data_IF_562948618112
#
_entry.id   IF_562948618112
#
_cell.length_a   1.000
_cell.length_b   1.000
_cell.length_c   1.000
_cell.angle_alpha   90.00
_cell.angle_beta   90.00
_cell.angle_gamma   90.00
#
_symmetry.space_group_name_H-M   'P 1'
#
loop_
_entity.id
_entity.type
_entity.pdbx_description
1 polymer ?
#
# COMPACT_ATOMS: atom_id res chain seq x y z
N UNK A 1 38.30 9.43 -36.03
CA UNK A 1 37.94 8.66 -34.93
C UNK A 1 36.16 8.75 -35.07
N UNK A 2 35.93 7.24 -34.71
CA UNK A 2 34.39 6.93 -34.74
C UNK A 2 33.38 8.36 -33.74
N UNK A 3 32.35 8.65 -34.48
CA UNK A 3 31.80 9.25 -33.59
C UNK A 3 31.53 8.88 -31.97
N UNK A 4 31.27 7.79 -31.92
CA UNK A 4 31.30 7.38 -30.18
C UNK A 4 32.23 7.48 -29.60
N UNK A 5 33.90 7.59 -29.76
CA UNK A 5 34.92 7.45 -29.42
C UNK A 5 34.70 8.84 -28.54
N UNK A 6 34.16 10.28 -29.24
CA UNK A 6 34.25 11.63 -29.44
C UNK A 6 33.09 11.90 -28.26
N UNK A 7 31.87 10.85 -28.31
CA UNK A 7 30.69 10.94 -27.60
C UNK A 7 31.71 10.10 -26.07
N UNK A 8 32.67 8.98 -25.72
CA UNK A 8 33.06 8.43 -24.67
C UNK A 8 33.98 9.92 -23.93
N UNK A 9 34.82 10.42 -24.80
CA UNK A 9 36.08 11.75 -24.22
C UNK A 9 35.06 12.20 -23.88
N UNK A 10 34.13 13.05 -24.49
CA UNK A 10 33.26 14.15 -23.76
C UNK A 10 32.36 13.89 -22.92
N UNK A 11 31.99 12.58 -22.10
CA UNK A 11 31.55 12.16 -20.83
C UNK A 11 32.41 11.83 -19.85
N UNK A 12 33.87 11.46 -20.45
CA UNK A 12 35.42 11.20 -19.86
C UNK A 12 35.39 12.87 -19.16
N UNK A 13 35.21 13.72 -20.20
CA UNK A 13 35.83 15.13 -19.60
C UNK A 13 34.79 15.69 -19.07
N UNK A 14 33.36 15.53 -19.17
CA UNK A 14 32.44 15.86 -18.16
C UNK A 14 32.78 15.42 -16.76
N UNK A 15 32.81 14.09 -16.65
CA UNK A 15 32.65 13.33 -15.25
C UNK A 15 34.28 13.54 -14.55
N UNK A 16 35.60 14.24 -15.31
CA UNK A 16 36.64 15.20 -14.79
C UNK A 16 36.06 16.39 -14.09
N UNK A 17 34.85 17.48 -15.01
CA UNK A 17 35.10 18.98 -14.42
C UNK A 17 34.22 18.71 -13.44
N UNK A 18 33.08 17.32 -13.21
CA UNK A 18 32.20 17.85 -12.16
C UNK A 18 33.27 16.79 -11.01
N UNK A 19 34.31 16.02 -11.35
CA UNK A 19 34.95 15.70 -9.74
C UNK A 19 36.08 17.39 -9.66
N UNK A 20 36.29 18.07 -10.43
CA UNK A 20 37.49 19.32 -10.32
C UNK A 20 36.95 19.88 -9.56
N UNK A 21 34.96 20.55 -9.56
CA UNK A 21 34.43 20.64 -8.99
C UNK A 21 33.66 20.51 -7.64
N UNK A 22 34.03 19.33 -7.02
CA UNK A 22 34.22 18.56 -6.25
C UNK A 22 35.15 18.54 -5.02
N UNK A 23 36.23 19.30 -5.47
CA UNK A 23 37.58 19.56 -4.79
C UNK A 23 37.65 21.34 -4.12
N UNK A 24 36.42 21.45 -4.42
CA UNK A 24 36.66 23.42 -3.33
C UNK A 24 35.82 23.16 -2.53
N UNK A 25 35.76 22.43 -1.21
CA UNK A 25 34.84 22.42 -0.58
C UNK A 25 34.82 23.64 0.34
N UNK A 26 33.49 24.43 0.76
CA UNK A 26 33.18 25.96 0.37
C UNK A 26 34.23 26.17 2.32
N UNK A 27 34.71 26.87 2.87
CA UNK A 27 34.35 27.02 3.81
C UNK A 27 33.42 26.67 5.06
N UNK A 28 33.35 25.74 5.91
CA UNK A 28 32.69 25.43 6.69
C UNK A 28 31.84 26.60 7.66
N UNK A 29 31.25 27.18 6.92
CA UNK A 29 29.87 28.27 8.12
C UNK A 29 29.30 27.31 8.39
N UNK A 30 29.30 26.75 10.07
CA UNK A 30 29.00 26.32 11.04
C UNK A 30 27.11 26.60 10.85
N UNK A 31 26.60 25.81 10.17
CA UNK A 31 24.42 25.85 9.95
C UNK A 31 24.68 25.42 11.43
N UNK A 32 24.17 26.87 11.75
CA UNK A 32 23.23 26.58 13.17
C UNK A 32 22.15 25.46 13.14
N UNK A 33 22.38 24.87 14.49
CA UNK A 33 21.11 24.03 14.78
C UNK A 33 19.58 24.66 14.64
N UNK A 34 18.61 24.07 14.20
CA UNK A 34 17.45 24.51 14.98
C UNK A 34 17.17 24.47 16.76
N UNK A 35 16.27 25.43 17.36
CA UNK A 35 15.58 24.65 18.71
C UNK A 35 14.83 23.74 18.82
N UNK A 36 14.51 22.80 18.01
CA UNK A 36 13.86 21.56 17.84
C UNK A 36 15.23 20.06 17.61
N UNK A 37 16.11 20.77 16.50
CA UNK A 37 17.73 20.16 16.84
C UNK A 37 18.29 19.93 17.51
N UNK A 38 18.30 20.90 18.63
CA UNK A 38 18.90 21.34 19.88
C UNK A 38 18.73 20.43 20.91
N UNK A 39 17.07 20.00 21.26
CA UNK A 39 16.74 19.46 21.97
C UNK A 39 17.47 17.79 21.87
N UNK A 40 17.63 17.62 21.01
CA UNK A 40 17.95 15.63 20.35
C UNK A 40 19.46 15.70 21.63
N UNK A 41 19.69 14.17 21.82
CA UNK A 41 20.44 13.79 22.58
C UNK A 41 22.05 14.35 21.56
N UNK A 42 22.73 14.72 22.61
CA UNK A 42 24.16 15.06 22.31
C UNK A 42 25.29 14.08 21.00
N UNK A 43 24.97 12.63 20.87
CA UNK A 43 25.45 12.04 20.04
C UNK A 43 24.71 11.86 19.00
N UNK A 44 23.51 12.28 18.57
CA UNK A 44 22.84 12.03 17.85
C UNK A 44 23.19 13.26 16.68
N UNK A 45 23.52 14.25 17.70
CA UNK A 45 23.65 15.57 16.68
C UNK A 45 25.50 15.30 16.03
N UNK A 46 25.73 15.14 16.85
CA UNK A 46 27.52 14.78 16.55
C UNK A 46 27.46 13.67 15.56
N UNK A 47 26.68 12.45 15.32
CA UNK A 47 26.32 11.18 14.86
C UNK A 47 25.95 11.31 13.13
N UNK A 48 25.25 12.58 13.28
CA UNK A 48 23.98 13.04 11.91
C UNK A 48 24.59 14.87 11.16
N UNK A 49 24.77 14.38 9.78
CA UNK A 49 24.70 15.96 9.62
C UNK A 49 23.64 17.15 9.60
N UNK A 50 24.36 18.40 10.59
CA UNK A 50 23.35 19.49 10.24
C UNK A 50 22.23 19.66 9.64
N UNK A 51 22.51 19.62 8.59
CA UNK A 51 21.82 19.88 7.31
C UNK A 51 20.36 18.78 7.68
N UNK A 52 20.76 17.64 7.76
CA UNK A 52 19.66 16.89 7.74
C UNK A 52 18.85 16.63 8.38
N UNK A 53 19.22 17.12 10.01
CA UNK A 53 18.84 16.96 11.42
C UNK A 53 17.81 18.33 11.35
N UNK A 54 18.45 19.75 10.67
CA UNK A 54 17.66 20.80 10.68
C UNK A 54 15.95 20.28 9.64
N UNK A 55 16.15 19.60 8.52
CA UNK A 55 14.79 19.01 7.68
C UNK A 55 14.32 18.13 8.46
N UNK A 56 14.75 16.72 9.68
CA UNK A 56 13.75 16.57 10.19
C UNK A 56 12.99 16.94 11.15
N UNK A 57 13.70 17.94 11.89
CA UNK A 57 13.50 18.52 13.04
C UNK A 57 12.08 19.42 12.54
N UNK A 58 11.80 19.90 11.55
CA UNK A 58 10.83 20.19 11.01
C UNK A 58 9.86 19.40 10.47
N UNK A 59 9.85 18.39 10.37
CA UNK A 59 9.04 17.00 9.89
C UNK A 59 8.55 16.42 11.00
N UNK A 60 9.11 16.21 12.43
CA UNK A 60 8.64 15.11 13.22
C UNK A 60 9.97 15.79 14.34
N UNK A 61 9.37 15.91 15.63
CA UNK A 61 9.85 16.12 16.97
C UNK A 61 10.38 15.18 17.46
N UNK A 62 10.99 14.71 18.12
CA UNK A 62 11.27 13.93 19.36
C UNK A 62 10.81 14.07 20.63
N UNK A 63 9.76 13.11 21.08
CA UNK A 63 8.81 13.13 22.37
C UNK A 63 10.56 12.90 23.38
N UNK A 64 9.83 13.70 25.01
CA UNK A 64 10.42 13.56 26.10
C UNK A 64 11.05 12.21 26.12
N UNK A 65 9.66 10.94 26.17
CA UNK A 65 9.74 9.86 26.53
C UNK A 65 10.58 9.00 25.79
N UNK A 66 10.75 9.57 24.70
CA UNK A 66 11.69 8.58 23.99
C UNK A 66 13.17 8.36 24.30
N UNK A 67 14.19 7.22 24.04
CA UNK A 67 14.75 6.80 24.59
C UNK A 67 15.81 5.89 23.50
N UNK A 68 16.77 5.90 24.15
CA UNK A 68 17.96 4.44 23.16
C UNK A 68 17.74 3.33 23.78
N UNK A 69 17.29 1.80 22.81
CA UNK A 69 17.08 0.48 23.59
C UNK A 69 18.41 -0.03 24.42
N UNK A 70 18.25 -0.53 25.55
CA UNK A 70 19.30 -1.06 26.55
C UNK A 70 19.84 -2.48 25.56
N UNK A 71 18.97 -3.32 24.53
CA UNK A 71 19.11 -4.23 23.38
C UNK A 71 18.90 -3.95 22.08
N UNK A 72 19.77 -4.41 21.72
CA UNK A 72 19.96 -4.36 20.20
C UNK A 72 18.43 -5.07 19.90
N UNK A 73 17.93 -3.95 18.94
CA UNK A 73 16.79 -4.60 18.18
C UNK A 73 16.90 -4.33 16.22
N UNK A 74 16.32 -4.84 15.18
CA UNK A 74 16.16 -4.86 13.70
C UNK A 74 15.17 -4.81 13.41
N UNK A 75 14.89 -4.50 12.38
CA UNK A 75 13.20 -4.46 11.58
C UNK A 75 14.23 -5.80 10.33
N UNK A 76 13.56 -6.80 10.13
CA UNK A 76 13.91 -8.41 9.29
C UNK A 76 12.99 -7.78 7.82
N UNK A 77 13.92 -7.41 6.72
CA UNK A 77 12.74 -7.01 5.80
C UNK A 77 13.22 -8.62 4.89
N UNK A 78 11.75 -8.41 4.50
CA UNK A 78 11.12 -9.53 3.23
C UNK A 78 10.67 -9.25 2.24
N UNK A 79 10.85 -9.42 1.19
CA UNK A 79 9.82 -9.22 0.04
C UNK A 79 10.00 -10.72 -0.76
N UNK A 80 8.46 -10.86 -0.80
CA UNK A 80 7.88 -12.60 -0.99
C UNK A 80 8.37 -13.27 -0.30
N UNK A 81 9.73 -14.16 -0.58
CA UNK A 81 10.42 -15.17 -0.14
C UNK A 81 12.14 -14.58 0.19
N UNK A 82 12.23 -13.25 -0.56
CA UNK A 82 13.61 -13.12 -0.56
C UNK A 82 13.95 -12.17 0.65
N UNK A 83 15.00 -12.21 1.51
CA UNK A 83 15.39 -11.86 2.24
C UNK A 83 16.53 -10.45 2.20
N UNK A 84 16.09 -9.32 2.53
CA UNK A 84 16.75 -7.65 2.50
C UNK A 84 17.60 -7.68 3.87
N UNK A 85 18.54 -6.64 3.61
CA UNK A 85 19.57 -6.39 4.36
C UNK A 85 18.34 -5.42 5.86
N UNK A 86 18.48 -6.30 7.26
CA UNK A 86 18.10 -5.93 7.96
C UNK A 86 18.11 -4.04 8.36
N UNK A 87 16.95 -3.59 8.94
CA UNK A 87 17.59 -2.00 9.52
C UNK A 87 17.89 -2.23 10.49
N UNK A 88 19.00 -1.50 11.55
CA UNK A 88 19.31 -1.71 13.19
C UNK A 88 18.52 -0.73 13.73
N UNK A 89 17.99 -0.69 14.46
CA UNK A 89 17.18 0.18 15.72
C UNK A 89 17.96 0.51 16.68
N UNK A 90 19.30 0.36 16.95
CA UNK A 90 19.85 0.70 18.15
C UNK A 90 20.53 1.97 18.38
N UNK A 91 20.65 2.73 17.57
CA UNK A 91 22.02 4.01 17.26
C UNK A 91 20.86 5.16 17.75
N UNK A 92 19.52 5.27 17.22
CA UNK A 92 18.94 6.42 17.54
C UNK A 92 17.53 6.62 18.40
N UNK A 93 16.89 7.25 18.88
CA UNK A 93 15.68 6.99 19.72
C UNK A 93 14.57 6.94 18.68
N UNK A 94 14.63 7.66 17.64
CA UNK A 94 13.72 7.07 16.68
C UNK A 94 14.26 7.43 15.74
N UNK A 95 13.32 6.39 14.27
CA UNK A 95 13.21 6.18 13.05
C UNK A 95 12.02 6.85 12.13
N UNK A 96 12.80 7.52 10.97
CA UNK A 96 11.28 8.20 10.10
C UNK A 96 12.04 6.73 8.96
N UNK A 97 10.31 6.36 8.16
CA UNK A 97 10.46 6.12 7.11
C UNK A 97 9.64 6.52 6.04
N UNK A 98 10.39 6.95 4.99
CA UNK A 98 9.58 7.47 3.51
C UNK A 98 10.13 7.49 2.29
N UNK A 99 10.21 8.15 1.16
CA UNK A 99 10.83 8.20 -0.33
C UNK A 99 11.83 8.99 -0.18
N UNK A 100 11.83 9.42 0.89
CA UNK A 100 12.72 11.18 1.45
C UNK A 100 14.55 11.25 1.50
N UNK A 101 14.96 11.11 1.20
CA UNK A 101 16.25 11.24 1.63
C UNK A 101 16.53 11.53 2.98
N UNK A 102 15.44 12.33 3.04
CA UNK A 102 16.08 13.01 4.80
C UNK A 102 15.45 11.90 5.76
N UNK A 103 14.43 10.97 5.41
CA UNK A 103 14.33 9.85 6.44
C UNK A 103 15.34 8.80 6.81
N UNK A 104 15.62 8.60 7.81
CA UNK A 104 16.33 7.58 8.31
C UNK A 104 16.81 5.99 7.24
N UNK A 105 15.49 5.22 6.71
CA UNK A 105 15.30 4.24 5.82
C UNK A 105 14.45 4.90 5.13
N UNK A 106 15.23 5.50 3.50
CA UNK A 106 14.45 4.96 2.80
C UNK A 106 13.86 4.47 1.87
N UNK A 107 12.74 3.91 1.87
CA UNK A 107 12.03 3.04 1.27
C UNK A 107 11.71 3.16 0.15
N UNK A 108 12.00 2.21 -1.19
CA UNK A 108 11.95 1.71 -2.98
C UNK A 108 10.22 1.83 -2.45
N UNK A 109 9.22 2.58 -2.78
CA UNK A 109 8.14 2.15 -3.05
C UNK A 109 7.32 3.36 -3.43
N UNK A 110 6.25 3.38 -4.60
CA UNK A 110 5.36 4.55 -5.34
C UNK A 110 4.43 4.61 -3.85
N UNK A 111 4.31 3.46 -3.44
CA UNK A 111 2.73 3.87 -2.56
C UNK A 111 3.00 4.30 -1.20
N UNK A 112 4.61 4.85 -0.98
CA UNK A 112 5.09 5.10 0.07
C UNK A 112 5.39 6.43 0.30
N UNK A 113 4.93 7.53 1.07
CA UNK A 113 4.71 8.65 1.29
C UNK A 113 6.29 9.13 1.32
N UNK A 114 6.46 10.27 1.06
CA UNK A 114 8.19 10.96 1.50
C UNK A 114 8.64 11.04 2.35
N UNK A 115 7.97 11.23 3.88
CA UNK A 115 7.45 10.99 4.97
C UNK A 115 6.28 10.19 5.24
N UNK A 116 6.66 9.19 5.61
CA UNK A 116 5.45 7.98 5.96
C UNK A 116 5.27 7.66 7.53
N UNK A 117 6.05 7.32 7.98
CA UNK A 117 5.94 6.87 9.25
C UNK A 117 7.17 7.48 10.31
N UNK A 118 7.00 7.39 11.32
CA UNK A 118 7.74 7.34 12.56
C UNK A 118 7.91 6.05 13.58
N UNK A 119 8.92 5.63 13.53
CA UNK A 119 8.67 4.23 14.73
C UNK A 119 9.81 4.82 15.86
N UNK A 120 9.53 5.33 17.10
CA UNK A 120 9.90 5.68 18.75
C UNK A 120 10.17 4.29 19.66
N UNK A 121 11.31 4.52 20.21
CA UNK A 121 11.35 3.58 21.38
C UNK A 121 11.29 4.27 22.71
N UNK A 122 9.91 3.84 23.29
CA UNK A 122 9.40 4.51 24.78
C UNK A 122 10.51 3.82 25.45
N UNK A 123 10.89 4.48 26.68
CA UNK A 123 12.12 3.89 27.60
C UNK A 123 11.60 3.83 28.67
N UNK A 124 10.44 4.15 28.60
CA UNK A 124 9.11 4.13 30.37
C UNK A 124 8.98 2.47 30.03
N UNK A 125 8.30 1.66 28.90
CA UNK A 125 7.78 1.11 28.58
C UNK A 125 8.48 0.02 27.93
N UNK A 126 9.78 0.48 27.83
CA UNK A 126 10.85 -0.70 26.90
C UNK A 126 9.86 -1.41 25.98
N UNK A 127 9.44 -0.73 24.72
CA UNK A 127 8.59 -0.97 23.62
C UNK A 127 8.98 0.10 22.34
N UNK A 128 9.00 -0.23 21.49
CA UNK A 128 8.90 0.34 20.42
C UNK A 128 6.96 0.94 19.50
N UNK A 129 7.06 2.31 19.83
CA UNK A 129 5.42 2.85 19.19
C UNK A 129 6.08 3.33 17.46
N UNK A 130 5.09 2.79 17.35
CA UNK A 130 4.50 2.79 16.04
C UNK A 130 3.81 4.29 15.43
N UNK A 131 4.15 5.38 14.46
CA UNK A 131 3.10 6.40 14.14
C UNK A 131 3.08 6.82 13.00
N UNK A 132 1.76 6.62 12.02
CA UNK A 132 1.89 6.83 10.80
C UNK A 132 1.82 8.64 10.93
N UNK A 133 2.73 9.10 9.94
CA UNK A 133 2.61 10.14 10.16
C UNK A 133 1.00 11.22 9.00
N UNK A 134 0.77 10.55 8.86
CA UNK A 134 -0.81 11.23 7.96
C UNK A 134 -0.57 10.42 6.61
N UNK A 135 0.26 9.10 6.52
CA UNK A 135 0.53 8.74 4.40
C UNK A 135 -0.92 8.42 3.91
N UNK A 136 -0.59 8.54 2.75
CA UNK A 136 -1.56 8.67 1.90
C UNK A 136 -2.41 7.02 1.55
N UNK A 137 -1.07 6.36 1.80
CA UNK A 137 -1.85 4.69 1.75
C UNK A 137 -1.47 3.98 2.97
N UNK A 138 -1.24 4.77 3.91
CA UNK A 138 -1.27 4.06 5.56
C UNK A 138 0.08 3.28 5.71
N UNK A 139 -0.16 2.58 7.24
CA UNK A 139 0.39 1.77 7.32
C UNK A 139 -0.15 0.04 7.85
N UNK A 140 0.51 -0.63 7.41
CA UNK A 140 -0.41 -1.26 8.02
C UNK A 140 0.70 -2.37 9.59
N UNK A 141 -0.45 -2.82 10.42
CA UNK A 141 0.45 -3.91 11.35
C UNK A 141 -0.10 -5.14 11.45
N UNK A 142 0.52 -6.02 11.11
CA UNK A 142 -0.10 -7.76 11.35
C UNK A 142 -1.34 -7.35 9.78
N UNK A 143 -1.54 -7.15 9.11
CA UNK A 143 -2.10 -6.96 8.05
C UNK A 143 -2.92 -5.58 8.19
N UNK A 144 -3.14 -5.38 9.42
CA UNK A 144 -4.51 -4.47 10.09
C UNK A 144 -3.38 -3.05 9.31
N UNK A 145 -5.02 -1.95 8.45
CA UNK A 145 -4.12 -0.99 8.73
C UNK A 145 -4.54 -0.21 9.97
N UNK A 146 -3.94 0.49 10.51
CA UNK A 146 -3.31 1.20 11.57
C UNK A 146 -4.04 3.05 11.25
N UNK A 147 -4.44 3.28 12.50
CA UNK A 147 -5.16 4.66 11.95
C UNK A 147 -4.03 5.90 11.94
N UNK A 148 -4.27 6.44 11.29
CA UNK A 148 -3.12 8.05 11.12
C UNK A 148 -3.26 9.31 12.33
N UNK A 149 -2.15 9.25 12.61
CA UNK A 149 -1.20 10.13 13.47
C UNK A 149 -1.50 9.88 15.17
N UNK A 150 -2.36 8.26 15.28
CA UNK A 150 -2.29 7.72 16.78
C UNK A 150 -1.31 6.69 17.30
N UNK A 151 -0.37 7.17 18.22
CA UNK A 151 0.88 6.20 18.48
C UNK A 151 0.15 4.90 18.97
N UNK A 152 0.93 3.68 18.16
CA UNK A 152 0.61 2.44 18.79
C UNK A 152 1.46 1.65 19.28
N UNK A 153 1.75 0.81 20.08
CA UNK A 153 3.01 0.26 20.93
C UNK A 153 2.92 -0.82 19.88
N UNK A 154 3.82 -1.58 19.22
CA UNK A 154 4.13 -2.54 18.63
C UNK A 154 5.24 -4.08 19.41
N UNK A 155 4.99 -4.88 19.75
CA UNK A 155 5.71 -5.75 20.41
C UNK A 155 6.74 -6.45 19.32
N UNK A 156 7.65 -7.22 19.97
CA UNK A 156 9.00 -8.15 19.03
C UNK A 156 8.15 -9.19 18.69
N UNK A 157 8.24 -9.46 17.14
CA UNK A 157 7.76 -10.38 16.24
C UNK A 157 6.52 -9.51 15.42
N UNK A 158 6.35 -8.63 15.88
CA UNK A 158 5.16 -7.65 14.78
C UNK A 158 5.89 -7.21 13.62
N UNK A 159 4.85 -7.90 12.23
CA UNK A 159 4.97 -7.60 10.92
C UNK A 159 4.81 -6.21 10.72
N UNK A 160 5.38 -5.29 9.81
CA UNK A 160 4.93 -4.03 9.30
C UNK A 160 5.43 -3.99 8.31
N UNK A 161 4.40 -3.36 7.72
CA UNK A 161 4.21 -3.02 5.67
C UNK A 161 3.34 -1.54 5.90
N UNK A 162 4.94 -1.07 4.71
CA UNK A 162 3.97 0.21 4.36
C UNK A 162 3.34 0.29 2.96
N UNK A 163 2.51 1.58 3.65
CA UNK A 163 1.59 1.49 1.99
C UNK A 163 1.44 0.11 1.45
N UNK A 164 0.96 0.01 0.14
CA UNK A 164 1.62 -1.23 -0.30
C UNK A 164 2.50 -1.95 -0.90
N UNK A 165 3.73 -1.74 -0.13
CA UNK A 165 4.85 -2.35 -0.74
C UNK A 165 4.89 -3.68 -0.75
N UNK A 166 5.18 -4.71 -1.19
CA UNK A 166 5.54 -6.15 -0.98
C UNK A 166 6.56 -6.52 0.45
N UNK A 167 7.42 -5.35 0.57
CA UNK A 167 8.47 -5.61 1.19
C UNK A 167 8.00 -5.29 2.74
N UNK A 168 8.11 -6.64 3.64
CA UNK A 168 7.19 -6.87 5.19
C UNK A 168 8.45 -6.45 6.05
N UNK A 169 8.05 -6.24 7.27
CA UNK A 169 9.55 -5.52 8.54
C UNK A 169 8.70 -6.15 9.85
N UNK A 170 10.01 -7.21 9.90
CA UNK A 170 9.13 -7.93 11.03
C UNK A 170 10.23 -7.20 12.16
N UNK A 171 9.72 -6.55 13.40
CA UNK A 171 10.60 -6.11 14.62
C UNK A 171 10.75 -7.62 15.28
N UNK A 172 12.43 -7.42 15.02
CA UNK A 172 13.56 -8.86 16.24
C UNK A 172 14.32 -8.41 16.83
N UNK A 173 14.25 -8.90 18.17
CA UNK A 173 15.52 -8.52 19.09
C UNK A 173 16.43 -9.28 18.48
N UNK A 174 17.70 -8.68 19.08
CA UNK A 174 18.99 -9.02 18.68
C UNK A 174 19.79 -7.85 17.39
N UNK A 175 21.12 -8.21 17.38
CA UNK A 175 21.79 -7.42 16.08
C UNK A 175 21.30 -8.28 15.15
N UNK A 176 21.40 -7.42 13.80
CA UNK A 176 21.15 -7.79 12.31
C UNK A 176 21.24 -8.87 11.72
N UNK A 177 21.38 -9.91 11.01
CA UNK A 177 22.16 -11.06 10.79
C UNK A 177 23.21 -10.75 9.77
N UNK A 178 23.94 -10.78 9.31
CA UNK A 178 24.88 -10.52 8.55
C UNK A 178 24.40 -11.36 7.34
N UNK A 179 23.62 -10.41 6.15
CA UNK A 179 23.09 -11.18 5.36
C UNK A 179 24.82 -11.64 4.54
N UNK A 180 25.08 -12.79 4.25
CA UNK A 180 26.20 -13.47 3.41
C UNK A 180 25.97 -12.80 1.77
N UNK A 181 26.25 -12.29 1.02
CA UNK A 181 26.02 -12.04 -0.22
C UNK A 181 26.21 -12.81 -0.71
N UNK A 182 25.46 -13.94 -0.87
CA UNK A 182 25.01 -15.04 -2.22
C UNK A 182 25.69 -14.26 -3.65
N UNK A 183 26.64 -14.35 -3.78
CA UNK A 183 27.32 -13.70 -4.92
C UNK A 183 26.89 -14.81 -5.92
N UNK A 184 26.08 -14.24 -6.66
CA UNK A 184 25.26 -15.51 -7.91
C UNK A 184 26.83 -15.46 -9.26
N UNK A 185 27.85 -16.31 -8.73
CA UNK A 185 28.62 -16.88 -9.68
C UNK A 185 28.00 -18.04 -9.77
N UNK A 186 27.09 -18.20 -11.13
CA UNK A 186 27.03 -19.63 -11.41
C UNK A 186 28.16 -20.02 -11.72
N UNK A 187 28.48 -21.57 -11.28
CA UNK A 187 28.69 -22.69 -11.98
C UNK A 187 28.09 -24.23 -11.49
N UNK A 188 27.23 -24.24 -12.73
CA UNK A 188 26.52 -25.77 -12.42
C UNK A 188 28.07 -26.49 -12.47
N UNK A 189 27.59 -27.46 -11.17
CA UNK A 189 28.57 -28.54 -10.64
C UNK A 189 27.80 -29.54 -10.37
N UNK A 190 28.21 -30.61 -11.18
CA UNK A 190 27.20 -31.87 -11.54
C UNK A 190 27.19 -32.53 -10.44
N UNK A 191 25.68 -32.71 -9.79
CA UNK A 191 25.30 -34.14 -8.76
C UNK A 191 25.91 -35.49 -9.45
N UNK A 192 26.98 -35.52 -8.91
CA UNK A 192 27.40 -37.11 -9.07
C UNK A 192 27.14 -37.87 -7.46
N UNK A 193 26.51 -38.48 -7.76
CA UNK A 193 25.62 -39.39 -6.81
C UNK A 193 27.11 -40.54 -6.25
N UNK A 194 27.34 -40.93 -5.08
CA UNK A 194 28.17 -41.88 -4.14
C UNK A 194 27.53 -42.13 -3.00
N UNK A 195 26.59 -43.26 -3.02
CA UNK A 195 26.44 -44.12 -1.93
C UNK A 195 27.70 -45.42 -1.72
N UNK A 196 27.66 -45.19 -0.46
CA UNK A 196 27.83 -46.40 0.43
C UNK A 196 29.31 -47.23 0.66
N UNK A 197 29.61 -47.34 2.20
CA UNK A 197 30.53 -47.88 2.88
C UNK A 197 31.89 -47.03 2.61
N UNK A 198 32.48 -47.43 4.51
CA UNK A 198 31.81 -47.99 5.85
C UNK A 198 33.11 -48.03 6.25
N UNK A 199 33.35 -47.63 7.33
CA UNK A 199 34.23 -48.34 8.58
C UNK A 199 34.58 -47.66 10.08
N UNK A 200 33.86 -48.48 11.01
CA UNK A 200 34.29 -47.65 12.36
C UNK A 200 35.68 -48.31 13.00
N UNK A 201 35.81 -47.06 13.84
CA UNK A 201 36.78 -47.82 15.16
C UNK A 201 36.29 -46.33 16.31
N UNK A 202 36.29 -46.46 17.16
CA UNK A 202 36.25 -47.00 18.34
C UNK A 202 37.49 -46.58 19.06
N UNK A 203 37.71 -45.84 19.98
CA UNK A 203 38.08 -45.80 21.37
C UNK A 203 37.48 -45.37 22.62
N UNK A 204 37.94 -45.25 23.76
CA UNK A 204 37.56 -45.78 24.69
C UNK A 204 38.07 -44.99 26.27
N UNK A 205 37.11 -44.68 26.99
CA UNK A 205 37.98 -44.44 28.77
C UNK A 205 37.24 -43.09 29.24
N UNK A 206 36.23 -43.46 30.09
CA UNK A 206 36.48 -44.31 31.84
C UNK A 206 36.99 -42.81 32.33
N UNK A 207 36.76 -42.76 33.41
CA UNK A 207 36.03 -43.01 34.72
C UNK A 207 35.39 -42.00 35.52
N UNK A 208 34.12 -41.84 36.23
CA UNK A 208 34.24 -42.22 37.55
C UNK A 208 34.33 -41.20 38.29
N UNK A 209 33.35 -40.65 39.18
CA UNK A 209 32.35 -41.08 40.04
C UNK A 209 32.40 -40.36 41.49
N UNK A 210 31.68 -39.38 42.24
CA UNK A 210 31.60 -39.42 43.28
C UNK A 210 30.06 -38.94 44.04
N UNK A 211 29.23 -39.82 44.25
CA UNK A 211 28.37 -39.39 45.25
C UNK A 211 28.48 -39.42 46.78
N UNK A 212 28.38 -38.26 47.52
CA UNK A 212 28.19 -38.63 49.05
C UNK A 212 26.78 -37.63 49.67
N UNK A 213 26.18 -38.50 49.83
CA UNK A 213 24.63 -38.13 50.56
C UNK A 213 25.34 -37.48 52.69
N UNK A 214 23.65 -36.88 52.58
CA UNK A 214 23.36 -37.01 54.41
C UNK A 214 22.27 -35.91 54.17
N UNK A 215 20.77 -35.74 54.27
CA UNK A 215 20.27 -36.35 55.25
C UNK A 215 20.30 -35.67 56.43
N UNK A 216 19.37 -34.96 57.55
CA UNK A 216 17.89 -35.17 57.45
C UNK A 216 16.81 -34.46 57.96
N UNK A 217 15.27 -34.57 57.29
CA UNK A 217 14.19 -33.92 58.55
C UNK A 217 14.07 -32.98 59.34
N UNK A 218 12.74 -32.39 59.60
CA UNK A 218 11.68 -32.94 60.07
C UNK A 218 10.11 -31.51 59.67
N UNK A 219 8.99 -32.27 59.56
CA UNK A 219 7.79 -31.41 59.44
C UNK A 219 7.35 -30.25 59.01
N UNK A 220 6.14 -29.93 58.69
CA UNK A 220 5.03 -30.63 58.59
C UNK A 220 4.14 -30.02 57.82
N UNK A 221 2.67 -30.30 57.50
CA UNK A 221 1.46 -30.70 57.02
C UNK A 221 0.81 -29.53 56.47
N UNK A 222 0.51 -30.37 54.79
CA UNK A 222 -0.64 -31.30 54.83
C UNK A 222 -1.92 -30.05 54.44
N UNK A 223 -2.20 -30.03 53.56
CA UNK A 223 -3.46 -30.57 52.56
C UNK A 223 -4.74 -29.83 52.42
N UNK A 224 -5.34 -29.19 51.40
CA UNK A 224 -6.47 -29.57 51.22
C UNK A 224 -6.66 -29.12 49.60
N UNK A 225 -8.19 -30.29 48.97
CA UNK A 225 -8.30 -30.20 47.66
C UNK A 225 -10.06 -29.46 47.70
N UNK A 226 -10.16 -29.40 46.66
CA UNK A 226 -12.30 -29.62 46.26
C UNK A 226 -12.65 -28.28 45.41
N UNK A 227 -13.07 -28.77 43.84
CA UNK A 227 -14.00 -28.77 43.11
C UNK A 227 -15.08 -27.59 44.12
N UNK A 228 -16.06 -27.07 42.80
CA UNK A 228 -17.06 -26.04 42.50
C UNK A 228 -18.04 -27.20 43.45
N UNK A 229 -19.18 -25.87 43.47
CA UNK A 229 -20.90 -25.82 42.70
C UNK A 229 -21.09 -24.14 42.41
N UNK A 230 -22.29 -24.21 41.26
CA UNK A 230 -23.00 -23.15 40.93
C UNK A 230 -24.18 -23.02 41.69
N UNK A 231 -24.58 -21.18 41.54
CA UNK A 231 -25.68 -21.42 41.82
C UNK A 231 -26.74 -20.10 41.08
N UNK A 232 -27.43 -20.52 40.28
CA UNK A 232 -28.67 -19.38 39.54
C UNK A 232 -29.19 -17.87 40.51
N UNK A 233 -30.00 -17.15 40.30
CA UNK A 233 -31.20 -16.90 40.75
C UNK A 233 -30.79 -14.70 39.51
N UNK A 234 -32.08 -14.87 38.82
CA UNK A 234 -32.74 -14.04 38.46
C UNK A 234 -32.88 -12.59 38.72
N UNK A 235 -33.05 -11.76 37.67
CA UNK A 235 -34.14 -10.80 36.91
C UNK A 235 -34.45 -9.01 38.05
N UNK A 236 -34.33 -8.35 37.11
CA UNK A 236 -35.29 -7.52 36.46
C UNK A 236 -35.17 -6.40 35.57
N UNK A 237 -35.84 -5.94 34.63
CA UNK A 237 -36.31 -4.77 33.98
C UNK A 237 -36.40 -3.84 34.64
N UNK A 238 -36.27 -2.22 33.76
CA UNK A 238 -36.91 -1.90 32.78
C UNK A 238 -36.07 -0.41 32.53
N UNK A 239 -36.29 0.00 31.56
CA UNK A 239 -36.86 1.59 30.98
C UNK A 239 -35.75 2.68 31.26
N UNK A 240 -36.15 3.37 30.31
CA UNK A 240 -35.64 4.87 29.30
C UNK A 240 -36.09 5.94 30.03
N UNK A 241 -35.28 7.39 30.00
CA UNK A 241 -35.50 8.43 28.94
C UNK A 241 -34.71 9.52 28.83
N UNK A 242 -34.53 10.22 28.28
CA UNK A 242 -33.69 11.63 28.22
C UNK A 242 -33.54 12.21 29.14
N UNK A 243 -33.00 13.81 28.93
CA UNK A 243 -33.02 15.22 28.94
C UNK A 243 -31.62 15.76 28.38
N UNK A 244 -31.82 16.67 27.79
CA UNK A 244 -30.65 17.45 27.36
C UNK A 244 -30.86 18.76 27.79
N UNK A 245 -30.10 20.13 27.97
CA UNK A 245 -29.54 20.73 28.53
C UNK A 245 -29.35 22.39 28.97
N UNK A 246 -28.53 22.93 29.65
CA UNK A 246 -28.47 24.56 29.86
C UNK A 246 -28.52 25.04 31.26
N UNK A 247 -27.92 26.39 31.79
CA UNK A 247 -28.02 27.88 30.83
C UNK A 247 -26.65 28.56 31.18
N UNK A 248 -26.76 29.95 30.16
CA UNK A 248 -25.91 31.02 30.19
C UNK A 248 -26.43 32.38 31.59
N UNK A 249 -24.98 32.86 31.63
CA UNK A 249 -25.48 34.54 31.70
C UNK A 249 -24.14 35.37 31.70
N UNK A 250 -23.56 35.82 30.69
CA UNK A 250 -24.07 37.64 30.48
C UNK A 250 -23.63 38.70 31.71
N UNK A 251 -23.15 39.68 30.96
CA UNK A 251 -23.32 40.86 30.66
C UNK A 251 -22.14 41.94 30.51
N UNK A 252 -22.11 42.10 29.09
CA UNK A 252 -22.37 44.18 29.05
C UNK A 252 -20.52 44.54 29.08
N UNK A 253 -20.45 45.94 28.14
CA UNK A 253 -21.19 46.41 27.31
C UNK A 253 -20.21 47.76 25.91
N UNK A 254 -20.29 47.69 25.46
CA UNK A 254 -20.69 48.81 24.51
C UNK A 254 -19.77 49.98 24.50
N UNK A 255 -19.93 50.99 23.08
CA UNK A 255 -20.44 50.95 21.94
C UNK A 255 -19.42 51.81 20.76
N UNK A 256 -20.92 52.12 19.68
CA UNK A 256 -20.70 53.05 18.46
C UNK A 256 -19.42 53.06 17.61
N UNK A 257 -20.15 52.88 15.92
CA UNK A 257 -20.86 53.83 15.19
C UNK A 257 -21.24 53.40 13.83
N UNK A 258 -22.92 52.92 13.59
CA UNK A 258 -23.04 53.63 11.62
C UNK A 258 -22.14 53.25 10.30
N UNK A 259 -22.65 53.33 9.19
CA UNK A 259 -23.83 53.99 8.72
C UNK A 259 -24.71 53.04 7.51
N UNK A 260 -25.93 52.98 7.21
CA UNK A 260 -26.88 52.83 6.30
C UNK A 260 -26.50 53.13 4.64
N UNK A 261 -26.48 52.18 3.94
CA UNK A 261 -28.38 52.35 3.26
C UNK A 261 -28.84 50.79 2.47
N UNK A 262 -30.10 50.77 2.26
CA UNK A 262 -30.73 50.42 1.48
C UNK A 262 -31.63 50.52 -0.24
N UNK A 263 -31.74 50.19 -1.46
CA UNK A 263 -32.74 50.20 -1.87
C UNK A 263 -32.87 49.81 -2.81
N UNK A 264 -34.19 49.39 -3.85
CA UNK A 264 -34.75 48.76 -4.57
C UNK A 264 -34.56 48.08 -6.28
N UNK A 265 -35.18 47.40 -6.66
CA UNK A 265 -35.62 46.41 -7.70
C UNK A 265 -35.83 48.01 -8.85
N UNK A 266 -35.64 47.69 -10.06
CA UNK A 266 -36.43 47.65 -11.95
C UNK A 266 -36.23 46.55 -12.81
N UNK A 267 -36.78 46.90 -13.99
CA UNK A 267 -36.92 46.24 -15.03
C UNK A 267 -36.53 46.30 -16.38
N UNK A 268 -36.67 45.44 -17.40
CA UNK A 268 -36.96 45.44 -18.77
C UNK A 268 -36.42 44.20 -19.82
N UNK A 269 -37.07 43.43 -20.22
CA UNK A 269 -37.92 43.53 -21.11
C UNK A 269 -37.79 43.69 -22.55
N UNK A 270 -37.25 43.24 -23.53
CA UNK A 270 -37.91 43.45 -25.24
C UNK A 270 -37.62 41.94 -25.69
N UNK A 271 -38.95 41.74 -26.38
CA UNK A 271 -39.33 40.31 -26.98
C UNK A 271 -39.19 41.07 -28.23
N UNK A 272 -39.62 40.38 -29.54
CA UNK A 272 -40.32 39.17 -29.53
C UNK A 272 -40.13 38.78 -31.37
N UNK A 273 -41.27 37.36 -31.55
CA UNK A 273 -41.51 37.17 -32.53
C UNK A 273 -40.54 36.89 -34.11
N UNK A 274 -41.19 35.36 -34.77
CA UNK A 274 -42.37 34.63 -34.58
C UNK A 274 -42.06 33.20 -35.77
N UNK A 275 -42.82 31.92 -35.51
CA UNK A 275 -43.71 31.32 -36.33
C UNK A 275 -43.13 30.84 -37.63
N UNK A 276 -43.04 29.64 -37.93
CA UNK A 276 -44.35 28.70 -38.28
C UNK A 276 -43.59 27.58 -39.03
N UNK A 277 -44.46 26.26 -38.43
CA UNK A 277 -45.02 25.21 -39.30
C UNK A 277 -44.07 24.50 -40.25
N UNK A 278 -43.92 23.39 -40.82
CA UNK A 278 -43.53 22.53 -42.12
C UNK A 278 -43.44 20.98 -41.69
N UNK A 279 -44.38 20.03 -42.10
CA UNK A 279 -44.19 19.14 -41.85
C UNK A 279 -44.34 18.30 -43.65
N UNK A 280 -43.89 16.89 -44.14
CA UNK A 280 -43.36 15.89 -44.25
C UNK A 280 -43.04 16.23 -45.68
N UNK A 281 -42.17 16.01 -46.95
CA UNK A 281 -42.49 14.28 -47.48
C UNK A 281 -41.10 13.93 -48.24
N UNK A 282 -41.28 12.61 -48.50
CA UNK A 282 -40.12 11.80 -49.11
C UNK A 282 -40.83 12.17 -50.30
N UNK A 283 -39.85 11.75 -52.05
CA UNK A 283 -39.84 10.26 -52.21
C UNK A 283 -38.59 9.80 -52.98
N UNK A 284 -38.09 8.63 -52.83
CA UNK A 284 -38.17 7.65 -53.51
C UNK A 284 -37.33 7.49 -54.87
N UNK A 285 -36.11 6.55 -54.98
CA UNK A 285 -35.44 6.18 -56.32
C UNK A 285 -35.78 4.68 -56.04
N UNK A 286 -36.27 3.84 -56.80
CA UNK A 286 -36.04 2.49 -57.35
C UNK A 286 -35.35 2.19 -58.27
N UNK A 287 -34.57 1.22 -58.16
CA UNK A 287 -33.97 0.11 -58.86
C UNK A 287 -33.18 -1.35 -58.73
N UNK A 288 -34.30 -1.93 -58.54
CA UNK A 288 -33.83 -4.02 -59.74
C UNK A 288 -32.98 -4.42 -59.31
N UNK A 289 -33.13 -5.88 -58.59
CA UNK A 289 -31.78 -6.96 -58.61
C UNK A 289 -31.75 -7.84 -60.22
N UNK A 290 -30.39 -8.42 -59.48
CA UNK A 290 -30.99 -9.67 -60.57
C UNK A 290 -29.50 -10.63 -59.91
N UNK A 291 -29.67 -11.63 -59.48
CA UNK A 291 -28.84 -13.29 -59.10
C UNK A 291 -28.64 -13.44 -60.50
N UNK A 292 -27.40 -14.17 -60.61
CA UNK A 292 -27.42 -15.70 -60.80
C UNK A 292 -25.67 -16.40 -60.45
N UNK A 293 -25.85 -17.58 -59.99
CA UNK A 293 -25.07 -18.64 -59.47
C UNK A 293 -24.19 -18.70 -60.76
N UNK A 294 -22.82 -19.33 -60.39
CA UNK A 294 -22.59 -20.58 -60.34
C UNK A 294 -21.07 -21.22 -59.72
N UNK A 295 -20.72 -21.72 -59.51
CA UNK A 295 -19.53 -22.89 -59.29
C UNK A 295 -18.05 -22.88 -59.22
N UNK A 296 -17.40 -23.21 -58.23
CA UNK A 296 -16.46 -24.25 -58.01
C UNK A 296 -14.75 -23.68 -57.77
N UNK A 297 -13.90 -24.34 -57.23
CA UNK A 297 -12.55 -24.45 -57.17
C UNK A 297 -11.58 -23.88 -55.61
N UNK A 298 -11.93 -25.58 -54.68
CA UNK A 298 -11.73 -25.70 -53.58
C UNK A 298 -10.18 -25.69 -53.25
N UNK A 299 -9.24 -25.45 -52.07
CA UNK A 299 -7.59 -25.99 -51.38
C UNK A 299 -8.19 -25.61 -50.14
N UNK A 300 -7.69 -26.60 -49.38
CA UNK A 300 -8.28 -26.53 -47.47
C UNK A 300 -7.06 -26.19 -46.86
N UNK A 301 -7.82 -24.61 -46.13
CA UNK A 301 -6.57 -23.89 -45.56
C UNK A 301 -8.11 -23.14 -44.40
N UNK A 302 -8.97 -24.00 -43.54
CA UNK A 302 -10.03 -23.48 -42.85
C UNK A 302 -10.28 -24.74 -41.83
N UNK A 303 -9.50 -24.67 -40.91
CA UNK A 303 -10.49 -24.65 -39.77
C UNK A 303 -10.04 -24.13 -38.27
N UNK A 304 -9.64 -22.76 -38.39
CA UNK A 304 -9.74 -21.77 -37.63
C UNK A 304 -10.34 -20.16 -37.69
N UNK A 305 -11.35 -20.57 -38.45
CA UNK A 305 -12.13 -19.23 -39.02
C UNK A 305 -13.29 -19.60 -39.53
N UNK A 306 -14.43 -20.05 -38.41
CA UNK A 306 -16.07 -20.12 -38.01
C UNK A 306 -16.34 -20.49 -37.00
N UNK A 307 -16.13 -19.49 -35.83
CA UNK A 307 -16.90 -20.03 -34.67
C UNK A 307 -17.65 -18.27 -34.93
N UNK A 308 -18.64 -17.69 -35.59
CA UNK A 308 -19.30 -16.49 -35.48
C UNK A 308 -19.81 -16.05 -34.27
N UNK A 309 -20.25 -15.13 -34.53
CA UNK A 309 -20.29 -13.95 -33.14
C UNK A 309 -21.38 -14.72 -32.58
N UNK A 310 -21.20 -15.73 -31.35
CA UNK A 310 -22.15 -16.15 -29.82
C UNK A 310 -22.43 -14.60 -29.28
N UNK A 311 -23.69 -13.91 -29.70
CA UNK A 311 -24.27 -12.34 -28.97
C UNK A 311 -23.74 -12.73 -27.60
N UNK A 312 -23.10 -11.73 -26.61
CA UNK A 312 -22.61 -12.27 -25.39
C UNK A 312 -23.97 -11.56 -24.94
N UNK A 313 -24.56 -12.38 -23.77
CA UNK A 313 -25.48 -11.86 -23.15
C UNK A 313 -24.87 -10.41 -22.19
N UNK A 314 -25.89 -9.47 -21.98
CA UNK A 314 -25.28 -8.12 -20.94
C UNK A 314 -24.68 -8.88 -19.63
N UNK A 315 -23.57 -8.41 -19.46
CA UNK A 315 -23.10 -8.12 -18.46
C UNK A 315 -22.98 -7.24 -17.01
N UNK A 316 -23.32 -8.00 -15.50
CA UNK A 316 -23.70 -6.90 -14.82
C UNK A 316 -21.62 -6.64 -14.06
N UNK A 317 -21.37 -5.72 -14.43
CA UNK A 317 -19.82 -5.37 -14.22
C UNK A 317 -19.39 -4.49 -12.89
N UNK A 318 -18.44 -4.27 -12.29
CA UNK A 318 -17.72 -3.58 -11.31
C UNK A 318 -16.23 -2.92 -12.42
N UNK A 319 -15.99 -1.87 -11.76
CA UNK A 319 -14.55 -1.57 -12.21
C UNK A 319 -13.62 -1.01 -10.90
N UNK A 320 -12.49 -0.85 -10.92
CA UNK A 320 -11.44 -0.83 -9.60
C UNK A 320 -10.57 0.12 -10.95
N UNK A 321 -9.75 1.15 -10.96
CA UNK A 321 -9.58 1.79 -11.45
C UNK A 321 -7.80 2.21 -10.92
N UNK A 322 -6.86 1.87 -10.91
CA UNK A 322 -5.37 2.21 -10.47
C UNK A 322 -4.53 3.24 -11.48
N UNK A 323 -4.51 4.62 -11.33
CA UNK A 323 -3.79 5.56 -12.16
C UNK A 323 -2.35 5.36 -11.81
N UNK A 324 -1.38 5.87 -12.94
CA UNK A 324 0.09 5.95 -12.89
C UNK A 324 0.37 7.53 -13.39
N UNK A 325 1.27 7.68 -13.47
CA UNK A 325 1.94 9.04 -13.93
C UNK A 325 1.93 9.33 -15.59
N UNK A 326 1.56 8.06 -16.37
CA UNK A 326 1.82 8.36 -18.27
C UNK A 326 0.47 8.16 -18.25
N UNK A 327 -0.78 8.03 -17.80
CA UNK A 327 -1.68 8.12 -17.61
C UNK A 327 -2.41 9.89 -18.08
N UNK A 328 -3.13 10.02 -18.90
CA UNK A 328 -3.95 11.38 -19.82
C UNK A 328 -3.89 12.11 -18.55
N UNK A 329 -4.87 11.69 -17.34
CA UNK A 329 -4.82 13.04 -16.40
C UNK A 329 -4.62 11.94 -14.72
N UNK A 330 -3.43 12.07 -14.25
CA UNK A 330 -2.64 11.60 -12.93
C UNK A 330 -2.94 12.54 -12.25
N UNK A 331 -4.38 12.59 -11.68
CA UNK A 331 -4.65 13.01 -10.69
C UNK A 331 -6.06 12.11 -10.15
N UNK A 332 -5.65 11.83 -8.70
CA UNK A 332 -6.46 11.36 -7.65
C UNK A 332 -7.98 12.03 -8.11
N UNK A 333 -8.97 11.07 -8.06
CA UNK A 333 -10.30 11.51 -7.79
C UNK A 333 -10.66 10.47 -7.03
N UNK A 334 -10.44 9.90 -6.37
CA UNK A 334 -10.71 8.76 -5.03
C UNK A 334 -10.92 9.08 -3.76
N UNK A 335 -9.58 8.41 -2.92
CA UNK A 335 -9.43 8.65 -1.93
C UNK A 335 -8.49 9.94 -1.20
N UNK A 336 -7.61 10.11 -2.05
CA UNK A 336 -6.68 11.19 -2.47
C UNK A 336 -7.24 12.19 -2.95
N UNK A 337 -8.39 12.92 -2.99
CA UNK A 337 -9.05 13.39 -4.23
C UNK A 337 -8.17 15.11 -4.19
N UNK A 338 -7.47 14.86 -5.62
CA UNK A 338 -6.48 16.03 -6.16
C UNK A 338 -5.19 15.70 -5.88
N UNK A 339 -4.42 14.74 -5.48
CA UNK A 339 -3.42 14.41 -5.38
C UNK A 339 -2.74 13.85 -6.54
N UNK A 340 -1.41 14.52 -7.03
CA UNK A 340 -0.70 14.42 -8.26
C UNK A 340 -0.36 13.01 -8.28
N UNK A 341 -0.46 11.98 -9.18
CA UNK A 341 -0.20 10.63 -9.08
C UNK A 341 1.03 10.46 -9.32
N UNK A 342 2.41 10.46 -8.98
CA UNK A 342 3.83 9.96 -8.97
C UNK A 342 4.02 8.74 -9.25
N UNK A 343 3.54 7.89 -9.35
CA UNK A 343 4.04 6.13 -9.24
C UNK A 343 3.91 6.08 -10.96
N UNK A 344 4.79 5.14 -11.04
CA UNK A 344 5.28 4.47 -12.16
C UNK A 344 4.61 3.81 -12.94
N UNK A 345 3.87 3.08 -14.37
CA UNK A 345 3.08 1.99 -14.52
C UNK A 345 3.20 0.32 -14.16
N UNK A 346 4.46 0.65 -13.81
CA UNK A 346 5.13 -1.20 -13.17
C UNK A 346 4.73 -1.27 -11.78
N UNK A 347 4.48 -0.12 -10.99
CA UNK A 347 3.77 0.01 -9.67
C UNK A 347 2.34 0.16 -9.90
N UNK A 348 1.76 0.45 -10.74
CA UNK A 348 0.03 0.76 -10.53
C UNK A 348 -0.18 -1.03 -10.96
N UNK A 349 0.57 -1.71 -11.76
CA UNK A 349 0.48 -2.92 -12.19
C UNK A 349 0.47 -4.09 -10.67
N UNK A 350 1.93 -3.40 -9.88
CA UNK A 350 2.14 -4.35 -8.94
C UNK A 350 0.98 -3.94 -7.48
N UNK A 351 0.36 -2.74 -7.29
CA UNK A 351 -0.59 -2.90 -6.35
C UNK A 351 -1.66 -3.36 -7.18
N UNK A 352 -2.36 -3.51 -8.56
CA UNK A 352 -3.37 -4.66 -8.95
C UNK A 352 -3.23 -5.52 -8.46
N UNK A 353 -1.68 -6.23 -8.86
CA UNK A 353 -1.31 -7.63 -8.49
C UNK A 353 -1.87 -7.99 -6.87
N UNK A 354 -1.11 -6.85 -6.20
CA UNK A 354 -1.40 -7.08 -4.71
C UNK A 354 -2.77 -7.62 -4.17
N UNK A 355 -3.84 -6.35 -5.16
CA UNK A 355 -4.98 -6.53 -4.29
C UNK A 355 -6.12 -8.27 -4.77
N UNK A 356 -5.29 -8.62 -5.71
CA UNK A 356 -5.84 -9.39 -5.95
C UNK A 356 -4.77 -10.87 -5.52
N UNK A 357 -4.05 -10.68 -5.22
CA UNK A 357 -2.88 -11.91 -4.16
C UNK A 357 -3.26 -11.47 -2.72
N UNK A 358 -4.06 -10.66 -2.04
CA UNK A 358 -4.89 -9.84 -1.17
C UNK A 358 -5.94 -10.74 -0.99
N UNK A 359 -6.60 -10.60 -1.64
CA UNK A 359 -8.09 -11.63 -1.29
C UNK A 359 -8.12 -13.01 -1.29
N UNK A 360 -6.97 -13.65 -2.27
CA UNK A 360 -6.73 -15.12 -2.36
C UNK A 360 -6.23 -15.49 -1.37
N UNK A 361 -5.23 -14.28 -0.48
CA UNK A 361 -4.92 -14.82 0.67
C UNK A 361 -6.06 -15.03 1.68
N UNK A 362 -7.16 -14.28 2.16
CA UNK A 362 -8.28 -14.01 2.52
C UNK A 362 -8.94 -15.23 2.01
N UNK A 363 -9.88 -15.41 0.92
CA UNK A 363 -10.32 -16.57 0.27
C UNK A 363 -9.86 -17.89 -0.19
N UNK A 364 -9.62 -18.23 0.01
CA UNK A 364 -9.03 -20.02 -0.58
C UNK A 364 -10.09 -20.22 -1.84
N UNK A 365 -9.10 -20.79 -3.12
CA UNK A 365 -9.71 -21.05 -4.14
C UNK A 365 -11.07 -22.03 -4.04
N UNK A 366 -12.46 -21.67 -4.54
CA UNK A 366 -13.52 -22.74 -4.47
C UNK A 366 -13.30 -23.82 -5.64
N UNK A 367 -13.30 -25.10 -4.73
CA UNK A 367 -12.97 -25.90 -5.72
C UNK A 367 -13.93 -26.62 -7.00
N UNK A 368 -14.96 -26.39 -6.42
CA UNK A 368 -15.92 -26.10 -7.82
C UNK A 368 -15.68 -25.11 -9.64
N UNK A 369 -15.23 -23.45 -8.79
CA UNK A 369 -15.29 -23.25 -9.62
C UNK A 369 -13.91 -22.76 -10.48
N UNK A 370 -12.84 -22.94 -9.36
CA UNK A 370 -11.20 -23.16 -9.67
C UNK A 370 -10.41 -21.68 -9.23
N UNK A 371 -10.96 -21.05 -9.05
CA UNK A 371 -10.71 -19.59 -8.34
C UNK A 371 -11.21 -19.08 -6.67
N UNK A 372 -10.95 -17.60 -6.70
CA UNK A 372 -11.26 -17.67 -5.62
C UNK A 372 -12.29 -16.44 -6.03
N UNK A 373 -13.55 -16.78 -5.38
CA UNK A 373 -14.58 -15.79 -5.59
C UNK A 373 -14.17 -14.70 -5.55
N UNK A 374 -15.00 -13.18 -5.47
CA UNK A 374 -15.55 -12.28 -5.08
C UNK A 374 -17.06 -12.34 -4.57
N UNK A 375 -16.99 -11.41 -3.88
CA UNK A 375 -18.65 -10.50 -3.71
C UNK A 375 -18.62 -9.23 -3.68
N UNK A 376 -19.81 -9.03 -3.94
CA UNK A 376 -19.82 -7.37 -4.51
C UNK A 376 -19.34 -6.04 -3.38
N UNK A 377 -19.79 -6.82 -2.14
CA UNK A 377 -18.81 -6.22 -0.93
C UNK A 377 -17.72 -5.83 -0.76
N UNK A 378 -17.18 -7.13 -1.34
CA UNK A 378 -15.30 -7.53 -0.88
C UNK A 378 -14.83 -6.05 -2.49
N UNK A 379 -14.94 -6.57 -3.20
CA UNK A 379 -14.79 -5.62 -4.39
C UNK A 379 -14.98 -4.14 -4.21
N UNK A 380 -16.12 -3.82 -3.72
CA UNK A 380 -16.41 -2.17 -3.60
C UNK A 380 -15.72 -1.94 -2.34
N UNK A 381 -15.34 -2.44 -1.42
CA UNK A 381 -14.25 -2.36 0.11
C UNK A 381 -12.95 -1.96 -0.83
N UNK A 382 -12.45 -2.80 -1.86
CA UNK A 382 -11.13 -2.53 -2.55
C UNK A 382 -11.31 -1.28 -3.44
N UNK A 383 -12.66 -1.19 -4.17
CA UNK A 383 -12.86 0.13 -5.28
C UNK A 383 -12.54 1.36 -3.86
N UNK A 384 -13.50 1.54 -2.83
CA UNK A 384 -12.99 2.53 -1.97
C UNK A 384 -11.27 2.55 -1.10
N UNK A 385 -10.90 1.50 -1.13
CA UNK A 385 -9.54 1.68 -0.78
C UNK A 385 -8.38 1.78 -1.97
N UNK A 386 -8.66 1.87 -2.77
CA UNK A 386 -7.90 1.60 -4.09
C UNK A 386 -8.14 2.96 -5.48
N UNK A 387 -9.32 2.96 -5.29
CA UNK A 387 -9.47 3.55 -6.82
C UNK A 387 -9.41 5.06 -6.74
N UNK A 388 -8.70 5.40 -7.85
CA UNK A 388 -8.06 6.65 -8.53
C UNK A 388 -9.38 7.40 -9.19
N UNK A 389 -10.32 6.84 -9.73
CA UNK A 389 -11.77 7.13 -10.30
C UNK A 389 -12.65 7.72 -9.31
N UNK A 390 -13.69 9.04 -9.64
CA UNK A 390 -14.56 9.58 -8.63
C UNK A 390 -15.48 8.29 -8.56
N UNK A 391 -15.64 7.60 -7.50
CA UNK A 391 -16.66 6.50 -7.17
C UNK A 391 -17.57 7.08 -5.97
N UNK A 392 -18.20 8.37 -6.30
CA UNK A 392 -18.87 8.68 -4.80
C UNK A 392 -20.76 8.22 -4.92
N UNK A 393 -20.94 7.93 -5.95
CA UNK A 393 -22.42 7.36 -6.84
C UNK A 393 -22.77 6.16 -7.27
N UNK A 394 -21.60 5.27 -7.40
CA UNK A 394 -21.77 3.93 -8.35
C UNK A 394 -20.84 3.04 -7.19
N UNK A 395 -19.91 3.62 -7.00
CA UNK A 395 -18.93 2.62 -6.06
C UNK A 395 -18.17 1.88 -7.23
N UNK A 396 -17.67 1.92 -8.16
CA UNK A 396 -17.23 1.27 -9.35
C UNK A 396 -17.96 0.56 -10.12
N UNK A 397 -19.38 0.56 -9.73
CA UNK A 397 -20.36 -0.07 -10.53
C UNK A 397 -20.55 1.11 -12.05
N UNK A 398 -20.48 -0.53 -13.14
CA UNK A 398 -20.90 0.05 -14.27
C UNK A 398 -22.36 -0.32 -14.59
N UNK A 399 -23.16 -0.93 -13.72
CA UNK A 399 -24.50 -1.61 -14.10
C UNK A 399 -24.56 -2.75 -15.19
N UNK A 400 -25.47 -2.98 -16.22
CA UNK A 400 -25.29 -4.10 -17.23
C UNK A 400 -24.62 -3.57 -18.33
N UNK A 401 -23.96 -4.38 -18.39
CA UNK A 401 -22.67 -4.01 -20.14
C UNK A 401 -22.66 -4.62 -21.16
N UNK A 402 -23.15 -4.18 -22.32
CA UNK A 402 -23.33 -4.70 -23.65
C UNK A 402 -21.97 -4.66 -24.19
N UNK A 403 -21.56 -5.61 -24.94
CA UNK A 403 -20.22 -6.00 -25.61
C UNK A 403 -20.54 -4.65 -26.95
N UNK A 404 -19.28 -3.99 -27.00
CA UNK A 404 -18.93 -3.30 -27.68
C UNK A 404 -18.91 -1.40 -26.57
N UNK A 405 -19.26 -1.84 -25.45
CA UNK A 405 -19.45 -0.82 -24.75
C UNK A 405 -18.16 0.34 -24.51
N UNK A 406 -17.27 0.13 -24.33
CA UNK A 406 -15.98 0.08 -23.96
C UNK A 406 -14.54 -0.31 -25.13
N UNK A 407 -13.46 0.46 -24.25
CA UNK A 407 -12.58 0.22 -25.47
C UNK A 407 -12.13 -1.76 -25.40
N UNK A 408 -11.68 -1.92 -26.62
CA UNK A 408 -11.51 -3.31 -26.86
C UNK A 408 -10.94 -3.96 -25.73
N UNK A 409 -9.78 -3.64 -25.32
CA UNK A 409 -9.04 -4.33 -24.11
C UNK A 409 -10.06 -4.67 -22.65
N UNK A 410 -11.01 -3.63 -22.41
CA UNK A 410 -11.78 -3.80 -21.45
C UNK A 410 -12.88 -4.53 -21.73
N UNK A 411 -13.74 -4.83 -23.24
CA UNK A 411 -14.77 -5.70 -23.61
C UNK A 411 -13.87 -7.23 -23.52
N UNK A 412 -12.57 -7.16 -24.61
CA UNK A 412 -12.30 -8.40 -24.37
C UNK A 412 -11.99 -9.40 -22.83
N UNK A 413 -11.72 -8.35 -21.90
CA UNK A 413 -11.31 -8.96 -20.77
C UNK A 413 -12.54 -8.79 -19.60
N UNK A 414 -13.72 -8.28 -19.87
CA UNK A 414 -14.60 -8.20 -19.06
C UNK A 414 -15.97 -9.23 -19.50
N UNK A 415 -16.05 -9.86 -21.24
CA UNK A 415 -16.79 -10.53 -21.60
C UNK A 415 -16.01 -12.25 -21.46
N UNK A 416 -15.04 -12.40 -20.59
CA UNK A 416 -14.37 -13.49 -20.32
C UNK A 416 -14.54 -14.26 -18.89
N UNK A 417 -14.54 -13.38 -18.23
CA UNK A 417 -15.10 -13.36 -17.16
C UNK A 417 -16.25 -14.22 -16.23
N UNK A 418 -16.14 -15.26 -15.70
CA UNK A 418 -17.06 -16.14 -15.10
C UNK A 418 -17.76 -15.13 -13.60
N UNK A 419 -19.28 -15.79 -13.25
CA UNK A 419 -19.46 -14.63 -12.04
C UNK A 419 -18.88 -14.99 -11.05
N UNK A 420 -18.33 -14.25 -10.36
CA UNK A 420 -17.55 -13.60 -9.42
C UNK A 420 -16.53 -13.31 -9.15
N UNK A 421 -16.23 -13.45 -10.68
CA UNK A 421 -14.31 -13.76 -10.94
C UNK A 421 -14.17 -11.97 -11.10
N UNK A 422 -12.57 -12.00 -10.69
CA UNK A 422 -12.01 -10.46 -11.43
C UNK A 422 -11.28 -10.99 -12.23
N UNK A 423 -10.79 -9.73 -13.09
CA UNK A 423 -9.54 -10.23 -14.34
C UNK A 423 -8.44 -9.79 -13.65
N UNK A 424 -7.49 -10.23 -14.65
CA UNK A 424 -6.43 -9.81 -14.20
C UNK A 424 -5.85 -8.19 -14.84
N UNK A 425 -5.45 -7.46 -14.05
CA UNK A 425 -4.76 -5.92 -14.83
C UNK A 425 -4.80 -5.63 -15.99
N UNK A 426 -5.98 -4.85 -16.35
CA UNK A 426 -6.04 -4.13 -18.04
C UNK A 426 -5.28 -2.87 -18.00
N UNK A 427 -4.40 -2.93 -18.73
CA UNK A 427 -3.61 -1.45 -18.80
C UNK A 427 -4.81 -0.69 -19.97
N UNK A 428 -5.12 0.49 -19.75
CA UNK A 428 -5.63 1.20 -20.76
C UNK A 428 -5.55 2.70 -20.40
N UNK A 429 -5.54 3.65 -21.13
CA UNK A 429 -5.27 5.40 -21.14
C UNK A 429 -5.48 6.23 -20.08
N UNK A 430 -6.75 5.83 -19.18
CA UNK A 430 -7.68 5.97 -17.73
C UNK A 430 -6.26 5.48 -16.67
N UNK A 431 -5.71 3.89 -16.62
CA UNK A 431 -4.78 3.14 -15.84
C UNK A 431 -5.25 1.62 -15.86
N UNK A 432 -4.87 1.18 -15.07
CA UNK A 432 -5.06 -0.25 -14.72
C UNK A 432 -5.97 -0.80 -14.00
N UNK A 433 -6.93 -1.40 -14.87
CA UNK A 433 -8.07 -1.55 -14.23
C UNK A 433 -8.34 -2.81 -13.71
N UNK A 434 -8.75 -3.30 -12.83
CA UNK A 434 -9.29 -4.42 -12.23
C UNK A 434 -11.03 -4.63 -12.61
N UNK A 435 -11.91 -5.78 -13.22
CA UNK A 435 -13.42 -5.56 -14.09
C UNK A 435 -13.33 -6.93 -12.89
N UNK A 436 -14.59 -6.65 -12.45
CA UNK A 436 -15.25 -7.52 -11.60
C UNK A 436 -16.69 -7.99 -12.05
N UNK A 437 -17.29 -9.11 -12.53
CA UNK A 437 -18.87 -9.70 -13.11
C UNK A 437 -19.57 -10.15 -11.65
N UNK A 438 -20.68 -10.15 -11.42
CA UNK A 438 -21.43 -9.74 -10.56
C UNK A 438 -22.61 -10.82 -10.76
N UNK A 439 -23.06 -10.87 -12.16
CA UNK A 439 -24.36 -11.57 -12.45
C UNK A 439 -24.33 -13.22 -12.54
#
# INVERSE_FOLDING_TARGET
MSSFQAHVAKLARAAESVSADAEQAPPAVAIPLREAAQSLPPHIIAATDPVKLNKQASIFRCPAWAGLPSRPFHLHCVRGKVPYPALGLQRFPYYLFGKNPVCDYVLEHPSISSVHAALIFNKEHVCFVLLDLGSTNGVRLEGKRVEPRKPIPIAVGSVLQFGYSTRTYELRAGAPPQLKRLREDGDEDTAAQRHGSGLASADSGLCEADKVSLSAAVAGTATCPATAPSAVITSATSAATAVSPAPEGQVANEPRTSSTTAEAATSSAHGAVTSDVGRMAEPAATTVMHATADATGGSPAEAATASAAAEYAPIHLFQLVIKHKDVENPISRGRNKGEIITRSRADALDMARYILADHRRRVPVAPDLGFSPWTPEEFVAAVDEYCEMSAKKKRGDLGVVEKGTFADEIDKAAFRLRRGEVSAPVETQLGVHLLYRCD
#
